data_IF_913151376327
#
_entry.id   IF_913151376327
#
_cell.length_a   1.000
_cell.length_b   1.000
_cell.length_c   1.000
_cell.angle_alpha   90.00
_cell.angle_beta   90.00
_cell.angle_gamma   90.00
#
_symmetry.space_group_name_H-M   'P 1'
#
loop_
_entity.id
_entity.type
_entity.pdbx_description
1 polymer ?
#
# COMPACT_ATOMS: atom_id res chain seq x y z
N UNK A 1 4.24 -10.32 -4.36
CA UNK A 1 4.54 -8.50 -4.93
C UNK A 1 4.69 -8.34 -6.43
N UNK A 2 5.45 -9.54 -7.17
CA UNK A 2 5.72 -9.05 -8.42
C UNK A 2 4.76 -9.13 -9.43
N UNK A 3 4.21 -10.50 -9.07
CA UNK A 3 2.78 -10.84 -9.91
C UNK A 3 1.62 -9.97 -9.50
N UNK A 4 1.26 -9.18 -8.24
CA UNK A 4 0.47 -7.83 -8.00
C UNK A 4 0.83 -6.77 -8.86
N UNK A 5 1.87 -6.06 -9.06
CA UNK A 5 2.20 -5.17 -9.26
C UNK A 5 2.17 -5.05 -10.70
N UNK A 6 2.65 -6.59 -11.52
CA UNK A 6 1.99 -6.83 -12.93
C UNK A 6 0.78 -6.89 -13.21
N UNK A 7 -0.25 -7.23 -12.59
CA UNK A 7 -1.65 -7.03 -12.74
C UNK A 7 -2.20 -5.63 -12.86
N UNK A 8 -1.28 -4.42 -11.72
CA UNK A 8 -1.66 -3.24 -11.41
C UNK A 8 -1.02 -2.42 -12.98
N UNK A 9 0.54 -2.98 -12.84
CA UNK A 9 0.46 -2.27 -14.50
C UNK A 9 -0.21 -2.87 -15.75
N UNK A 10 -1.10 -3.60 -15.87
CA UNK A 10 -1.96 -3.93 -17.00
C UNK A 10 -3.59 -3.35 -16.59
N UNK A 11 -3.51 -2.50 -15.48
CA UNK A 11 -4.70 -1.67 -15.06
C UNK A 11 -5.67 -2.44 -14.69
N UNK A 12 -5.40 -3.94 -14.05
CA UNK A 12 -6.00 -4.55 -13.21
C UNK A 12 -6.45 -4.66 -11.83
N UNK A 13 -6.67 -3.78 -11.60
CA UNK A 13 -6.55 -2.54 -10.43
C UNK A 13 -7.11 -4.02 -8.90
N UNK A 14 -8.55 -4.26 -9.48
CA UNK A 14 -8.94 -5.22 -8.08
C UNK A 14 -8.19 -6.63 -7.85
N UNK A 15 -7.59 -7.49 -9.24
CA UNK A 15 -6.98 -8.04 -8.67
C UNK A 15 -5.81 -7.87 -7.84
N UNK A 16 -4.49 -6.82 -8.75
CA UNK A 16 -3.29 -6.46 -8.08
C UNK A 16 -4.20 -6.20 -6.84
N UNK A 17 -4.88 -4.97 -5.87
CA UNK A 17 -5.15 -5.45 -4.77
C UNK A 17 -5.57 -6.09 -3.60
N UNK A 18 -6.46 -7.25 -4.36
CA UNK A 18 -6.67 -8.49 -3.70
C UNK A 18 -5.42 -9.31 -3.59
N UNK A 19 -4.78 -9.80 -4.58
CA UNK A 19 -3.14 -9.77 -4.33
C UNK A 19 -2.55 -9.25 -3.40
N UNK A 20 -2.10 -8.15 -3.39
CA UNK A 20 -1.50 -7.04 -2.20
C UNK A 20 -2.42 -7.44 -0.80
N UNK A 21 -3.89 -7.43 -0.64
CA UNK A 21 -4.85 -7.56 0.79
C UNK A 21 -3.85 -9.14 1.09
N UNK A 22 -3.94 -9.94 0.11
CA UNK A 22 -3.57 -11.40 0.66
C UNK A 22 -1.87 -11.30 1.31
N UNK A 23 -0.91 -10.71 0.62
CA UNK A 23 0.27 -10.36 1.23
C UNK A 23 0.10 -10.29 2.49
N UNK A 24 -0.38 -8.74 2.34
CA UNK A 24 -0.75 -7.62 3.90
C UNK A 24 -0.65 -8.18 4.93
N UNK A 25 -2.03 -9.26 4.74
CA UNK A 25 -2.65 -10.05 6.12
C UNK A 25 -1.66 -10.77 6.36
N UNK A 26 -0.60 -11.39 5.37
CA UNK A 26 0.25 -12.48 5.73
C UNK A 26 1.38 -12.31 6.16
N UNK A 27 1.68 -10.59 6.43
CA UNK A 27 2.88 -10.17 6.72
C UNK A 27 2.20 -8.78 7.37
N UNK A 28 2.09 -8.77 8.71
CA UNK A 28 1.06 -7.54 9.29
C UNK A 28 2.15 -6.39 9.32
N UNK A 29 4.08 -6.88 9.47
CA UNK A 29 4.86 -5.53 9.53
C UNK A 29 5.29 -5.13 8.26
N UNK A 30 4.69 -5.70 7.29
CA UNK A 30 4.72 -5.62 5.63
C UNK A 30 5.92 -4.01 5.74
N UNK A 31 7.02 -4.90 5.72
CA UNK A 31 8.31 -4.75 4.95
C UNK A 31 8.80 -4.59 3.80
N UNK A 32 7.69 -5.15 3.29
CA UNK A 32 7.42 -4.92 2.27
C UNK A 32 6.79 -3.24 1.34
N UNK A 33 5.73 -2.72 2.12
CA UNK A 33 5.60 -1.47 1.08
C UNK A 33 3.65 -1.98 1.04
N UNK A 34 3.30 -2.84 0.90
CA UNK A 34 1.97 -3.26 0.29
C UNK A 34 0.43 -2.74 0.47
N UNK A 35 1.14 -1.66 2.18
CA UNK A 35 -0.21 -0.63 2.21
C UNK A 35 -0.26 0.18 0.99
N UNK A 36 1.01 0.57 0.96
CA UNK A 36 1.22 1.91 0.46
C UNK A 36 0.72 1.57 -1.16
N UNK A 37 0.66 0.60 -1.96
CA UNK A 37 0.20 0.20 -2.63
C UNK A 37 -1.06 -0.28 -2.91
N UNK A 38 -1.95 -0.80 -2.11
CA UNK A 38 -3.51 -0.90 -1.61
C UNK A 38 -3.70 0.57 -1.95
N UNK A 39 -3.45 1.53 -0.98
CA UNK A 39 -3.97 2.72 -0.55
C UNK A 39 -3.63 3.22 -2.51
N UNK A 40 -2.59 3.46 -2.92
CA UNK A 40 -2.64 3.97 -4.37
C UNK A 40 -3.70 4.01 -5.32
N UNK A 41 -3.64 2.13 -5.50
CA UNK A 41 -4.61 1.63 -6.37
C UNK A 41 -6.26 2.14 -5.68
N UNK A 42 -6.97 2.13 -4.35
CA UNK A 42 -8.16 2.87 -4.10
C UNK A 42 -7.83 4.28 -4.34
N UNK A 43 -6.93 5.00 -4.27
CA UNK A 43 -6.53 6.41 -5.05
C UNK A 43 -6.70 6.67 -6.41
N UNK A 44 -7.00 5.72 -7.21
CA UNK A 44 -6.94 5.75 -8.41
C UNK A 44 -5.43 5.91 -8.78
N UNK A 45 -4.23 5.57 -8.38
CA UNK A 45 -3.14 6.04 -9.56
C UNK A 45 -2.90 4.71 -10.35
N UNK A 46 -1.95 5.13 -10.98
CA UNK A 46 -1.31 3.93 -12.16
C UNK A 46 -0.05 3.44 -11.29
N UNK A 47 0.24 2.22 -11.61
CA UNK A 47 1.62 1.86 -11.08
C UNK A 47 2.99 2.69 -11.64
N UNK A 48 2.90 3.38 -12.64
CA UNK A 48 4.03 4.14 -13.10
C UNK A 48 3.94 5.73 -12.68
N UNK A 49 2.59 6.55 -12.63
CA UNK A 49 2.44 7.48 -11.74
C UNK A 49 2.05 7.53 -10.72
N UNK A 50 2.30 6.71 -9.65
CA UNK A 50 2.65 6.42 -7.98
C UNK A 50 3.92 6.01 -8.11
N UNK A 51 5.03 5.31 -9.19
CA UNK A 51 6.18 5.30 -8.81
C UNK A 51 7.26 6.26 -8.98
N UNK A 52 6.07 7.04 -10.19
CA UNK A 52 7.36 8.75 -10.62
C UNK A 52 6.98 9.54 -9.53
N UNK A 53 5.93 9.43 -8.62
CA UNK A 53 5.60 10.34 -7.80
C UNK A 53 6.68 10.06 -6.52
N UNK A 54 6.43 8.97 -6.19
CA UNK A 54 7.17 8.22 -4.98
C UNK A 54 8.97 7.66 -5.19
N UNK A 55 8.85 7.54 -5.97
CA UNK A 55 10.06 6.47 -5.90
C UNK A 55 11.35 7.46 -7.21
N UNK A 56 11.53 8.95 -6.16
CA UNK A 56 12.39 9.76 -6.80
C UNK A 56 13.80 9.51 -6.02
N UNK A 57 14.74 8.71 -6.60
CA UNK A 57 15.90 8.52 -6.01
C UNK A 57 16.03 7.90 -4.48
N UNK A 58 15.99 6.34 -4.45
CA UNK A 58 16.43 5.50 -3.77
C UNK A 58 16.48 5.84 -2.25
N UNK A 59 15.08 7.12 -1.52
CA UNK A 59 15.06 7.47 0.00
C UNK A 59 13.28 6.78 -0.59
N UNK A 60 12.45 6.19 0.70
CA UNK A 60 11.62 6.22 1.06
C UNK A 60 11.55 7.39 1.88
N UNK A 61 11.51 8.68 1.69
CA UNK A 61 11.41 9.66 2.34
C UNK A 61 9.95 9.37 2.80
N UNK A 62 9.88 10.33 4.46
CA UNK A 62 8.96 11.12 5.14
C UNK A 62 7.59 10.97 4.17
N UNK A 63 7.79 11.47 3.49
CA UNK A 63 6.76 12.04 2.51
C UNK A 63 5.78 10.79 1.91
N UNK A 64 6.52 9.74 1.75
CA UNK A 64 5.27 8.35 1.50
C UNK A 64 4.16 7.95 2.63
N UNK A 65 5.46 7.70 3.92
CA UNK A 65 4.86 7.61 5.53
C UNK A 65 3.37 8.49 5.52
N UNK A 66 4.00 9.75 5.23
CA UNK A 66 3.21 11.27 5.70
C UNK A 66 2.20 10.99 4.85
N UNK A 67 2.16 10.92 3.52
CA UNK A 67 1.19 10.58 2.26
C UNK A 67 0.06 9.39 2.97
N UNK A 68 0.82 8.25 3.04
CA UNK A 68 -0.12 7.31 3.54
C UNK A 68 -0.93 7.01 4.89
N UNK A 69 -0.08 8.09 6.14
CA UNK A 69 -1.26 8.68 7.44
C UNK A 69 -2.47 9.67 7.20
N UNK A 70 -2.29 10.45 6.25
CA UNK A 70 -3.15 11.51 5.77
C UNK A 70 -4.55 10.87 5.09
N UNK A 71 -3.53 9.91 4.26
CA UNK A 71 -5.01 9.41 2.86
C UNK A 71 -5.77 7.90 3.40
N UNK A 72 -4.72 7.02 4.25
CA UNK A 72 -5.49 5.58 4.86
C UNK A 72 -6.62 5.39 5.79
N UNK A 73 -6.40 6.96 6.74
CA UNK A 73 -8.04 6.88 7.64
C UNK A 73 -9.29 6.80 6.79
N UNK A 74 -9.02 7.30 5.22
CA UNK A 74 -10.45 7.10 4.92
C UNK A 74 -10.99 5.69 3.86
N UNK A 75 -10.18 4.60 4.00
CA UNK A 75 -9.93 3.23 3.77
C UNK A 75 -10.02 2.60 5.01
N UNK A 76 -11.55 2.48 5.95
CA UNK A 76 -11.01 1.68 6.86
C UNK A 76 -11.34 0.24 6.78
N UNK A 77 -11.78 -0.08 5.60
CA UNK A 77 -11.63 -1.67 5.02
C UNK A 77 -10.58 -2.19 4.99
N UNK A 78 -9.96 -1.16 4.58
CA UNK A 78 -8.52 -1.98 3.81
C UNK A 78 -7.70 -1.93 5.49
N UNK A 79 -7.50 -0.61 6.31
CA UNK A 79 -6.36 -0.63 7.20
C UNK A 79 -6.88 -0.69 8.80
N UNK A 80 -8.13 -0.40 9.04
CA UNK A 80 -8.19 -0.60 10.39
C UNK A 80 -8.22 -1.57 11.45
N UNK A 81 -8.45 -3.04 10.85
CA UNK A 81 -7.81 -4.00 11.70
C UNK A 81 -6.09 -3.62 11.72
N UNK A 82 -5.15 -3.42 10.79
CA UNK A 82 -3.69 -3.05 10.90
C UNK A 82 -3.79 -2.15 11.99
N UNK A 83 -4.18 -0.80 11.94
CA UNK A 83 -3.79 0.39 12.41
C UNK A 83 -3.92 -0.35 14.32
N UNK A 84 -4.76 -1.06 14.69
CA UNK A 84 -5.45 -2.19 15.63
C UNK A 84 -4.02 -3.13 16.27
N UNK A 85 -3.71 -3.63 15.22
CA UNK A 85 -2.67 -4.51 14.98
C UNK A 85 -1.43 -4.01 15.64
N UNK A 86 -0.95 -3.05 14.83
CA UNK A 86 0.47 -1.99 15.22
C UNK A 86 0.23 -1.56 16.48
N UNK A 87 -1.02 -0.71 16.71
CA UNK A 87 -1.03 0.09 18.58
C UNK A 87 -1.11 -1.26 19.55
N UNK A 88 -1.44 -2.73 19.11
CA UNK A 88 -1.07 -3.53 20.01
C UNK A 88 0.16 -4.17 20.46
N UNK A 89 0.96 -4.21 19.17
CA UNK A 89 2.01 -4.35 19.40
C UNK A 89 3.14 -3.24 20.22
N UNK A 90 2.91 -2.30 20.15
CA UNK A 90 3.74 -0.98 20.90
C UNK A 90 2.90 -1.02 22.37
N UNK A 91 2.27 -1.81 23.22
CA UNK A 91 2.04 -2.22 24.09
C UNK A 91 2.75 -3.09 24.64
#
# INVERSE_FOLDING_TARGET
>A
MNRALSEWDQENNEEAAELLRKLFKTNPHDNVGAHHYILAIRLGFTLAGFEDQFNKANYYNNELNNWFDEHAPRYPKEFDWWFKEMENQRM
#
